data_IF_338959314683
#
_entry.id   IF_338959314683
#
_cell.length_a   1.000
_cell.length_b   1.000
_cell.length_c   1.000
_cell.angle_alpha   90.00
_cell.angle_beta   90.00
_cell.angle_gamma   90.00
#
_symmetry.space_group_name_H-M   'P 1'
#
loop_
_entity.id
_entity.type
_entity.pdbx_description
1 polymer ?
#
# COMPACT_ATOMS: atom_id res chain seq x y z
N UNK A 1 40.45 0.71 -33.40
CA UNK A 1 40.50 -0.20 -33.17
C UNK A 1 39.05 -0.49 -32.48
N UNK A 2 38.00 -0.72 -33.52
CA UNK A 2 36.69 -0.94 -33.27
C UNK A 2 36.44 -2.24 -34.24
N UNK A 3 36.48 -3.29 -33.49
CA UNK A 3 36.01 -4.96 -34.67
C UNK A 3 35.82 -5.61 -33.44
N UNK A 4 35.34 -6.69 -32.78
CA UNK A 4 35.47 -8.15 -32.29
C UNK A 4 34.54 -8.19 -30.96
N UNK A 5 33.44 -8.37 -30.98
CA UNK A 5 32.17 -8.66 -29.89
C UNK A 5 31.44 -8.75 -30.39
N UNK A 6 30.94 -9.59 -31.09
CA UNK A 6 29.91 -10.70 -32.17
C UNK A 6 29.64 -12.09 -31.89
N UNK A 7 28.85 -11.77 -30.83
CA UNK A 7 27.87 -13.33 -30.90
C UNK A 7 29.12 -14.63 -31.32
N UNK A 8 28.49 -15.63 -30.13
CA UNK A 8 28.59 -16.76 -29.94
C UNK A 8 27.71 -17.28 -28.96
N UNK A 9 26.91 -17.13 -28.23
CA UNK A 9 25.57 -17.29 -27.09
C UNK A 9 24.65 -17.64 -28.20
N UNK A 10 24.28 -19.29 -28.26
CA UNK A 10 22.82 -19.84 -29.24
C UNK A 10 21.74 -19.34 -28.36
N UNK A 11 20.65 -18.78 -29.17
CA UNK A 11 19.58 -17.79 -28.63
C UNK A 11 19.43 -18.02 -27.30
N UNK A 12 18.73 -16.73 -26.28
CA UNK A 12 18.29 -17.63 -24.91
C UNK A 12 17.03 -18.01 -25.29
N UNK A 13 16.26 -19.24 -24.68
CA UNK A 13 14.80 -19.86 -25.28
C UNK A 13 14.11 -19.26 -24.28
N UNK A 14 13.51 -18.95 -25.79
CA UNK A 14 12.31 -17.84 -25.90
C UNK A 14 11.37 -18.24 -25.38
N UNK A 15 11.20 -18.05 -23.76
CA UNK A 15 10.16 -19.03 -23.01
C UNK A 15 8.97 -18.21 -22.67
N UNK A 16 9.48 -17.24 -23.25
CA UNK A 16 8.08 -15.85 -23.47
C UNK A 16 6.72 -16.51 -23.28
N UNK A 17 6.09 -17.12 -24.74
CA UNK A 17 5.32 -17.73 -24.97
C UNK A 17 4.45 -18.59 -24.63
N UNK A 18 5.13 -19.80 -23.58
CA UNK A 18 4.63 -20.86 -22.88
C UNK A 18 4.01 -20.26 -21.40
N UNK A 19 4.71 -18.79 -20.99
CA UNK A 19 4.09 -18.24 -19.46
C UNK A 19 2.53 -17.42 -19.56
N UNK A 20 2.20 -17.43 -20.62
CA UNK A 20 1.08 -16.71 -20.52
C UNK A 20 -0.07 -16.76 -19.81
N UNK A 21 -0.80 -18.61 -20.30
CA UNK A 21 -1.95 -18.71 -18.99
C UNK A 21 -1.57 -18.68 -17.79
N UNK A 22 -0.16 -19.24 -17.10
CA UNK A 22 -0.09 -19.23 -15.74
C UNK A 22 0.20 -17.32 -15.46
N UNK A 23 0.81 -17.08 -16.46
CA UNK A 23 0.74 -15.59 -15.69
C UNK A 23 -0.74 -14.51 -15.55
N UNK A 24 -1.97 -15.38 -15.71
CA UNK A 24 -3.23 -15.12 -15.72
C UNK A 24 -4.32 -15.73 -15.13
N UNK A 25 -3.36 -17.06 -14.69
CA UNK A 25 -4.53 -18.45 -14.22
C UNK A 25 -3.78 -18.05 -12.26
N UNK A 26 -2.58 -17.78 -12.31
CA UNK A 26 -2.02 -18.10 -10.89
C UNK A 26 -2.37 -16.68 -9.89
N UNK A 27 -2.85 -15.46 -10.32
CA UNK A 27 -3.36 -14.39 -9.89
C UNK A 27 -4.46 -14.50 -9.57
N UNK A 28 -5.51 -15.02 -10.36
CA UNK A 28 -7.03 -15.53 -10.16
C UNK A 28 -7.26 -16.39 -9.41
N UNK A 29 -6.09 -17.28 -8.92
CA UNK A 29 -6.13 -18.52 -7.80
C UNK A 29 -5.66 -17.98 -6.50
N UNK A 30 -4.62 -16.84 -6.39
CA UNK A 30 -3.47 -16.51 -5.57
C UNK A 30 -4.72 -15.26 -4.73
N UNK A 31 -4.67 -14.38 -5.31
CA UNK A 31 -5.33 -13.09 -4.88
C UNK A 31 -7.02 -13.68 -4.39
N UNK A 32 -7.63 -13.97 -4.72
CA UNK A 32 -9.22 -14.52 -4.33
C UNK A 32 -8.87 -15.25 -3.37
N UNK A 33 -8.22 -16.33 -3.49
CA UNK A 33 -7.55 -17.15 -1.75
C UNK A 33 -6.80 -16.37 -0.81
N UNK A 34 -5.88 -15.65 -0.94
CA UNK A 34 -5.53 -14.47 0.16
C UNK A 34 -6.94 -13.65 0.53
N UNK A 35 -7.67 -13.12 -0.52
CA UNK A 35 -8.65 -12.29 0.11
C UNK A 35 -9.69 -13.00 1.00
N UNK A 36 -10.21 -14.31 0.73
CA UNK A 36 -10.94 -15.19 1.50
C UNK A 36 -10.06 -15.71 2.54
N UNK A 37 -8.87 -15.84 2.89
CA UNK A 37 -7.83 -15.96 4.16
C UNK A 37 -8.14 -15.15 4.88
N UNK A 38 -7.74 -13.78 4.18
CA UNK A 38 -7.89 -12.78 4.83
C UNK A 38 -9.27 -11.78 5.84
N UNK A 39 -9.79 -12.27 5.10
CA UNK A 39 -11.48 -11.89 5.31
C UNK A 39 -11.60 -12.75 6.65
N UNK A 40 -11.35 -14.65 6.56
CA UNK A 40 -11.57 -15.34 7.52
C UNK A 40 -10.67 -15.02 8.35
N UNK A 41 -9.57 -14.81 8.82
CA UNK A 41 -8.42 -14.19 9.89
C UNK A 41 -8.89 -13.39 10.68
N UNK A 42 -9.01 -12.07 9.92
CA UNK A 42 -8.80 -10.70 10.47
C UNK A 42 -10.53 -10.46 10.47
N UNK A 43 -11.73 -10.92 10.05
CA UNK A 43 -12.94 -10.35 10.11
C UNK A 43 -13.50 -11.59 11.32
N UNK A 44 -13.37 -12.95 11.07
CA UNK A 44 -14.21 -13.63 11.61
C UNK A 44 -13.43 -14.69 12.58
N UNK A 45 -12.34 -14.63 13.37
CA UNK A 45 -10.81 -14.93 13.55
C UNK A 45 -11.05 -13.75 14.82
N UNK A 46 -10.05 -12.87 14.40
CA UNK A 46 -9.49 -11.44 15.28
C UNK A 46 -10.69 -10.90 15.89
N UNK A 47 -11.63 -10.57 14.73
CA UNK A 47 -12.88 -9.25 15.21
C UNK A 47 -13.86 -10.60 16.10
N UNK A 48 -14.53 -11.22 15.05
CA UNK A 48 -15.74 -11.70 15.98
C UNK A 48 -15.59 -13.25 17.04
N UNK A 49 -14.28 -13.85 16.70
CA UNK A 49 -14.55 -14.63 17.80
C UNK A 49 -13.53 -14.99 18.40
N UNK A 50 -12.75 -13.78 18.75
CA UNK A 50 -11.54 -13.10 19.89
C UNK A 50 -12.61 -12.66 21.00
N UNK A 51 -14.05 -12.00 20.19
CA UNK A 51 -14.93 -11.20 21.36
C UNK A 51 -14.52 -9.53 20.87
N UNK A 52 -13.54 -9.55 20.31
CA UNK A 52 -13.16 -7.75 19.97
C UNK A 52 -14.03 -6.82 20.24
N UNK A 53 -15.00 -7.10 19.05
CA UNK A 53 -15.94 -6.69 18.27
C UNK A 53 -17.59 -6.14 19.73
N UNK A 54 -17.41 -7.23 20.37
CA UNK A 54 -18.13 -7.21 21.85
C UNK A 54 -17.57 -6.32 23.01
N UNK A 55 -16.23 -6.06 23.33
CA UNK A 55 -15.73 -5.27 23.72
C UNK A 55 -15.72 -3.71 22.95
N UNK A 56 -15.31 -4.02 21.92
CA UNK A 56 -16.05 -2.53 21.17
C UNK A 56 -16.83 -1.56 21.54
N UNK A 57 -17.91 -2.18 21.25
CA UNK A 57 -19.60 -2.24 21.26
C UNK A 57 -19.48 -1.66 22.21
N UNK A 58 -19.63 -2.76 23.79
CA UNK A 58 -19.80 -2.53 25.13
C UNK A 58 -18.93 -1.02 25.40
N UNK A 59 -18.23 -0.42 24.66
CA UNK A 59 -18.05 1.04 24.49
C UNK A 59 -18.90 1.87 24.40
N UNK A 60 -19.35 1.51 22.78
CA UNK A 60 -19.43 2.93 21.88
C UNK A 60 -21.11 2.65 22.08
N UNK A 61 -22.06 1.81 22.78
CA UNK A 61 -23.51 1.32 23.04
C UNK A 61 -24.26 2.70 23.96
N UNK A 62 -24.84 3.10 23.23
CA UNK A 62 -25.76 4.95 23.12
C UNK A 62 -26.18 4.88 24.83
N UNK A 63 -26.72 4.16 25.22
CA UNK A 63 -27.41 3.97 26.15
C UNK A 63 -27.17 3.73 27.62
N UNK A 64 -25.31 3.33 27.40
CA UNK A 64 -24.74 3.31 28.55
C UNK A 64 -23.80 4.52 29.22
N UNK A 65 -23.28 4.63 30.12
CA UNK A 65 -22.50 5.92 30.70
C UNK A 65 -22.09 6.30 29.90
N UNK A 66 -21.55 7.68 29.86
CA UNK A 66 -20.85 8.76 29.21
C UNK A 66 -19.53 8.16 28.91
N UNK A 67 -18.58 7.90 27.66
CA UNK A 67 -17.61 7.67 27.69
C UNK A 67 -16.93 8.75 26.88
N UNK A 68 -15.29 8.81 26.97
CA UNK A 68 -14.94 9.73 25.96
C UNK A 68 -14.64 9.55 24.94
N UNK A 69 -14.35 8.64 23.90
CA UNK A 69 -14.75 8.13 23.08
C UNK A 69 -16.38 8.09 22.17
N UNK A 70 -17.28 8.27 23.06
CA UNK A 70 -19.11 8.22 22.74
C UNK A 70 -19.29 9.91 22.83
N UNK A 71 -18.49 10.59 21.28
CA UNK A 71 -19.13 11.89 21.48
C UNK A 71 -20.48 12.29 20.09
N UNK A 72 -21.06 12.92 19.91
CA UNK A 72 -22.26 13.31 18.64
C UNK A 72 -20.60 13.57 17.28
N UNK A 73 -20.27 12.92 16.78
CA UNK A 73 -18.78 13.52 16.21
C UNK A 73 -19.96 14.11 14.82
N UNK A 74 -21.10 13.48 14.37
CA UNK A 74 -22.05 14.07 13.19
C UNK A 74 -23.19 14.67 13.44
N UNK A 75 -23.77 13.94 14.92
CA UNK A 75 -25.33 14.18 15.92
C UNK A 75 -26.04 13.28 14.70
N UNK A 76 -25.69 11.96 14.31
CA UNK A 76 -26.22 10.76 13.73
C UNK A 76 -26.10 9.63 14.22
N UNK A 77 -26.48 9.07 15.01
CA UNK A 77 -26.44 8.19 15.75
C UNK A 77 -25.50 6.65 15.19
N UNK A 78 -26.00 6.38 14.20
CA UNK A 78 -25.70 4.85 13.58
C UNK A 78 -24.18 4.95 13.11
N UNK A 79 -23.91 6.57 12.44
CA UNK A 79 -22.50 7.21 11.99
C UNK A 79 -21.38 7.83 13.14
N UNK A 80 -22.32 8.27 14.70
CA UNK A 80 -21.27 8.21 15.77
C UNK A 80 -21.11 7.00 16.13
N UNK A 81 -22.11 5.97 16.36
CA UNK A 81 -21.77 4.69 16.90
C UNK A 81 -20.30 4.13 15.83
N UNK A 82 -20.47 4.00 14.54
CA UNK A 82 -19.47 3.34 13.95
C UNK A 82 -17.73 4.08 14.22
N UNK A 83 -17.92 5.88 14.13
CA UNK A 83 -16.90 6.56 14.68
C UNK A 83 -16.51 6.40 15.75
N UNK A 84 -17.39 5.98 16.65
CA UNK A 84 -16.96 5.59 18.04
C UNK A 84 -16.02 4.41 18.29
N UNK A 85 -16.44 3.17 17.27
CA UNK A 85 -15.99 2.19 17.09
C UNK A 85 -14.32 2.33 16.68
N UNK A 86 -14.31 3.16 15.31
CA UNK A 86 -13.04 3.52 14.70
C UNK A 86 -11.90 3.93 15.86
N UNK A 87 -12.71 4.83 16.48
CA UNK A 87 -11.94 5.42 17.36
C UNK A 87 -11.25 4.99 18.68
N UNK A 88 -12.05 4.19 19.15
CA UNK A 88 -11.95 3.00 19.79
C UNK A 88 -10.93 1.97 19.46
N UNK A 89 -11.50 1.60 18.45
CA UNK A 89 -9.98 0.61 18.04
C UNK A 89 -8.56 1.34 17.70
N UNK A 90 -8.32 2.10 17.14
CA UNK A 90 -7.20 2.78 16.82
C UNK A 90 -6.63 3.99 18.30
N UNK A 91 -7.78 4.35 19.19
CA UNK A 91 -6.68 4.75 20.42
C UNK A 91 -6.21 3.63 21.37
N UNK A 92 -7.05 2.51 21.42
CA UNK A 92 -6.43 1.01 21.91
C UNK A 92 -4.68 0.99 21.13
N UNK A 93 -4.63 1.03 19.94
CA UNK A 93 -3.12 1.48 19.43
C UNK A 93 -2.39 1.78 19.73
N UNK A 94 -2.63 3.48 19.64
CA UNK A 94 -2.06 5.05 20.17
C UNK A 94 -1.41 4.43 21.59
N UNK A 95 -1.92 3.63 22.61
CA UNK A 95 -0.88 3.29 23.45
C UNK A 95 0.86 3.00 23.63
N UNK A 96 1.55 3.26 24.57
CA UNK A 96 2.69 3.20 24.56
C UNK A 96 2.83 1.47 24.24
N UNK A 97 2.50 0.40 24.54
CA UNK A 97 3.27 -0.62 24.20
C UNK A 97 3.11 -0.90 22.64
N UNK A 98 2.36 -0.22 21.80
CA UNK A 98 2.00 -0.37 20.15
C UNK A 98 3.00 0.55 19.55
N UNK A 99 3.44 1.59 20.58
CA UNK A 99 4.18 2.56 19.44
C UNK A 99 5.29 2.00 18.44
N UNK A 100 6.11 0.98 18.53
CA UNK A 100 6.73 0.90 17.42
C UNK A 100 6.46 0.00 16.50
N UNK A 101 5.28 -0.73 16.83
CA UNK A 101 4.31 -1.44 15.51
C UNK A 101 3.56 -0.55 14.83
N UNK A 102 2.94 0.61 15.03
CA UNK A 102 2.51 1.63 14.47
C UNK A 102 3.37 2.57 13.50
N UNK A 103 4.88 2.80 14.31
CA UNK A 103 5.69 3.40 13.31
C UNK A 103 6.27 2.75 12.60
N UNK A 104 6.16 1.25 12.40
CA UNK A 104 6.33 0.87 11.15
C UNK A 104 5.41 0.62 10.18
N UNK A 105 4.00 0.39 10.69
CA UNK A 105 2.94 0.09 10.51
C UNK A 105 2.19 1.22 9.57
N UNK A 106 2.24 2.16 9.70
CA UNK A 106 1.65 3.35 9.03
C UNK A 106 2.01 3.56 8.20
N UNK A 107 3.94 4.48 7.80
CA UNK A 107 4.15 4.18 7.02
C UNK A 107 4.03 3.42 5.59
N UNK A 108 4.15 1.61 6.16
CA UNK A 108 3.79 0.86 5.20
C UNK A 108 2.35 0.88 4.69
N UNK A 109 1.14 1.31 5.11
CA UNK A 109 0.43 1.57 4.83
C UNK A 109 0.10 2.58 3.69
N UNK A 110 0.49 3.94 4.49
CA UNK A 110 1.37 4.91 3.00
C UNK A 110 1.69 4.98 2.04
N UNK A 111 2.79 3.58 1.77
CA UNK A 111 2.87 3.37 0.18
C UNK A 111 1.85 2.39 0.01
N UNK A 112 1.00 1.71 0.63
CA UNK A 112 0.22 0.75 -0.12
C UNK A 112 -1.08 1.59 -0.58
N UNK A 113 -1.60 2.41 -0.02
CA UNK A 113 -2.21 3.18 -0.05
C UNK A 113 -1.98 4.09 -1.35
N UNK A 114 -0.68 4.12 -1.55
CA UNK A 114 -0.32 5.57 -2.32
C UNK A 114 -0.68 4.86 -3.89
N UNK A 115 -0.09 3.21 -3.82
CA UNK A 115 -0.38 2.51 -5.16
C UNK A 115 -1.97 3.09 -5.79
N UNK A 116 -2.87 2.68 -5.66
CA UNK A 116 -4.00 3.10 -6.12
C UNK A 116 -3.95 4.36 -6.55
N UNK A 117 -3.47 5.40 -6.15
CA UNK A 117 -3.60 6.63 -6.74
C UNK A 117 -2.75 6.91 -7.36
N UNK A 118 -1.36 6.50 -7.50
CA UNK A 118 -0.45 6.29 -8.39
C UNK A 118 -0.97 5.85 -9.89
N UNK A 119 -1.27 4.50 -9.85
CA UNK A 119 -2.04 3.55 -10.83
C UNK A 119 -3.08 4.76 -11.51
N UNK A 120 -3.82 5.31 -10.79
CA UNK A 120 -5.28 6.54 -11.22
C UNK A 120 -4.61 7.45 -11.68
N UNK A 121 -3.60 7.84 -11.50
CA UNK A 121 -3.01 9.20 -11.80
C UNK A 121 -2.06 9.18 -13.34
N UNK A 122 -2.63 7.39 -13.39
CA UNK A 122 -1.60 7.13 -14.96
C UNK A 122 -3.01 7.31 -16.14
N UNK A 123 -2.05 7.82 -17.57
CA UNK A 123 -2.59 7.98 -18.96
C UNK A 123 -2.87 6.63 -19.54
N UNK A 124 -4.31 6.68 -20.33
CA UNK A 124 -4.73 5.47 -20.52
C UNK A 124 -5.25 3.65 -19.45
N UNK A 125 -5.35 4.61 -18.26
CA UNK A 125 -5.17 3.53 -17.09
C UNK A 125 -7.17 3.10 -17.74
N UNK A 126 -7.17 1.31 -17.06
CA UNK A 126 -8.41 0.54 -17.31
C UNK A 126 -9.65 1.41 -16.21
N UNK A 127 -10.63 1.46 -16.79
CA UNK A 127 -11.72 1.56 -15.64
C UNK A 127 -11.57 1.03 -14.58
N UNK A 128 -11.52 0.17 -13.97
CA UNK A 128 -11.24 -0.28 -12.51
C UNK A 128 -10.09 0.49 -11.53
N UNK A 129 -9.12 0.94 -12.60
CA UNK A 129 -8.05 1.50 -11.95
C UNK A 129 -8.54 2.91 -11.63
N UNK A 130 -9.68 3.53 -11.93
CA UNK A 130 -9.92 5.26 -11.83
C UNK A 130 -10.00 5.51 -10.14
N UNK A 131 -10.64 4.84 -10.14
CA UNK A 131 -11.69 5.16 -8.55
C UNK A 131 -10.37 4.84 -7.58
N UNK A 132 -9.05 5.15 -6.87
CA UNK A 132 -8.29 5.00 -5.87
C UNK A 132 -9.35 5.65 -4.33
N UNK A 133 -9.87 6.62 -4.59
CA UNK A 133 -10.59 7.21 -3.17
C UNK A 133 -11.47 6.29 -2.58
N UNK A 134 -12.33 5.29 -3.47
CA UNK A 134 -13.59 4.31 -3.55
C UNK A 134 -12.46 3.24 -2.78
N UNK A 135 -11.65 2.68 -3.58
CA UNK A 135 -10.97 1.23 -2.92
C UNK A 135 -9.99 1.93 -1.58
N UNK A 136 -9.69 3.17 -1.11
CA UNK A 136 -8.86 3.91 0.24
C UNK A 136 -10.01 3.59 0.87
N UNK A 137 -11.58 4.45 0.38
CA UNK A 137 -12.62 4.24 1.62
C UNK A 137 -13.05 2.79 2.12
N UNK A 138 -13.37 1.50 0.71
CA UNK A 138 -13.24 0.42 1.47
C UNK A 138 -12.23 0.08 2.25
N UNK A 139 -10.82 0.48 1.84
CA UNK A 139 -9.98 0.00 3.32
C UNK A 139 -10.31 0.17 4.11
N UNK A 140 -10.87 0.89 4.60
CA UNK A 140 -10.99 2.07 6.13
C UNK A 140 -12.40 1.34 6.48
N UNK A 141 -13.16 0.84 5.30
CA UNK A 141 -15.06 0.05 5.93
C UNK A 141 -14.28 -1.42 6.19
N UNK A 142 -13.33 -2.18 5.45
CA UNK A 142 -13.25 -3.48 5.51
C UNK A 142 -11.99 -3.56 5.93
N UNK A 143 -11.25 -3.32 6.13
CA UNK A 143 -9.50 -3.50 6.49
C UNK A 143 -8.34 -3.64 5.23
N UNK A 144 -7.54 -3.41 4.94
CA UNK A 144 -6.59 -3.25 4.05
C UNK A 144 -5.86 -4.94 3.42
N UNK A 145 -5.55 -5.66 4.45
CA UNK A 145 -5.63 -7.35 4.39
C UNK A 145 -6.75 -8.13 2.92
N UNK A 146 -7.89 -7.25 3.69
CA UNK A 146 -9.49 -7.47 2.74
C UNK A 146 -9.33 -7.16 1.08
N UNK A 147 -9.27 -5.76 1.08
CA UNK A 147 -9.47 -5.25 0.07
C UNK A 147 -8.12 -5.17 -0.89
N UNK A 148 -6.76 -5.14 -0.43
CA UNK A 148 -5.31 -5.22 -0.98
C UNK A 148 -5.14 -6.13 -2.17
N UNK A 149 -5.85 -7.46 -1.51
CA UNK A 149 -5.17 -8.80 -2.45
C UNK A 149 -6.45 -8.56 -3.57
N UNK A 150 -7.70 -8.34 -3.90
CA UNK A 150 -8.49 -7.99 -4.76
C UNK A 150 -8.01 -6.68 -5.67
N UNK A 151 -7.16 -6.07 -4.84
CA UNK A 151 -6.50 -4.19 -5.73
C UNK A 151 -5.33 -5.14 -6.84
N UNK A 152 -4.76 -5.95 -5.42
CA UNK A 152 -3.55 -6.33 -5.92
C UNK A 152 -4.00 -7.96 -7.67
N UNK A 153 -5.17 -8.34 -7.77
CA UNK A 153 -5.28 -9.10 -8.59
C UNK A 153 -5.69 -8.11 -10.12
N UNK A 154 -6.66 -7.22 -9.65
CA UNK A 154 -6.97 -6.14 -10.45
C UNK A 154 -5.75 -5.66 -11.48
N UNK A 155 -4.67 -4.94 -10.75
CA UNK A 155 -3.21 -4.65 -10.98
C UNK A 155 -2.74 -5.90 -12.07
N UNK A 156 -2.68 -7.18 -11.91
CA UNK A 156 -2.24 -7.91 -12.16
C UNK A 156 -2.61 -8.66 -13.61
N UNK A 157 -3.83 -8.89 -13.74
CA UNK A 157 -4.66 -8.91 -14.83
C UNK A 157 -4.89 -7.50 -15.62
N UNK A 158 -5.18 -6.82 -15.44
CA UNK A 158 -5.37 -5.63 -16.64
C UNK A 158 -3.53 -5.45 -16.85
N UNK A 159 -2.65 -5.79 -16.16
CA UNK A 159 -1.09 -6.15 -16.95
C UNK A 159 -1.19 -4.19 -16.41
N UNK A 160 -1.55 -3.71 -16.12
CA UNK A 160 -1.17 -2.35 -15.08
C UNK A 160 0.32 -2.48 -14.31
N UNK A 161 0.78 -3.60 -13.68
CA UNK A 161 1.70 -3.65 -13.08
C UNK A 161 2.92 -4.50 -14.15
N UNK A 162 2.77 -4.55 -14.83
CA UNK A 162 3.92 -5.07 -16.33
C UNK A 162 4.64 -4.49 -17.09
N UNK A 163 6.08 -4.72 -16.61
CA UNK A 163 6.62 -3.85 -17.47
C UNK A 163 7.04 -5.19 -18.85
N UNK A 164 6.61 -5.81 -19.44
CA UNK A 164 6.22 -6.48 -20.64
C UNK A 164 5.61 -5.84 -21.76
N UNK A 165 6.42 -5.74 -23.08
CA UNK A 165 5.37 -5.01 -24.12
C UNK A 165 4.40 -5.37 -24.25
N UNK A 166 3.00 -4.91 -24.53
CA UNK A 166 1.97 -5.59 -25.06
C UNK A 166 2.03 -6.04 -26.32
N UNK A 167 1.75 -7.87 -26.91
CA UNK A 167 1.43 -8.47 -28.04
C UNK A 167 0.58 -7.79 -29.03
N UNK A 168 -0.22 -7.22 -28.10
CA UNK A 168 -1.13 -6.78 -29.19
C UNK A 168 -0.85 -5.53 -30.18
N UNK A 169 -1.29 -5.32 -31.24
CA UNK A 169 -0.23 -4.16 -32.31
C UNK A 169 -1.04 -2.94 -31.99
N UNK A 170 -1.55 -2.19 -30.96
CA UNK A 170 -1.79 -1.87 -30.78
C UNK A 170 -0.55 -0.27 -29.91
N UNK A 171 0.09 0.43 -30.37
CA UNK A 171 1.14 1.26 -29.83
C UNK A 171 0.81 1.91 -28.87
N UNK A 172 0.75 1.75 -27.51
CA UNK A 172 0.23 2.36 -26.20
C UNK A 172 1.56 2.45 -25.14
N UNK A 173 2.34 3.42 -25.69
CA UNK A 173 3.32 3.95 -24.86
C UNK A 173 3.23 3.56 -23.83
N UNK A 174 4.29 3.33 -22.73
CA UNK A 174 4.09 3.47 -21.23
C UNK A 174 3.26 4.05 -20.87
N UNK A 175 2.12 3.85 -20.02
CA UNK A 175 1.24 4.46 -18.85
C UNK A 175 2.05 6.04 -18.57
N UNK A 176 2.27 6.75 -18.89
CA UNK A 176 2.82 7.98 -17.81
C UNK A 176 1.99 8.32 -17.13
N UNK A 177 2.24 9.27 -16.12
CA UNK A 177 1.78 10.45 -15.46
C UNK A 177 2.30 11.76 -15.64
N UNK A 178 1.58 12.80 -16.02
CA UNK A 178 1.76 13.92 -16.36
C UNK A 178 2.71 15.11 -15.27
N UNK A 179 3.21 16.17 -14.92
CA UNK A 179 3.65 16.21 -14.09
C UNK A 179 2.80 17.17 -13.49
N UNK A 180 1.37 17.52 -13.52
CA UNK A 180 0.27 17.95 -12.80
C UNK A 180 -0.14 17.25 -11.68
N UNK A 181 -0.43 15.83 -12.32
CA UNK A 181 -1.21 14.57 -11.68
C UNK A 181 0.35 13.88 -10.59
N UNK A 182 1.71 14.11 -10.64
CA UNK A 182 2.56 13.71 -9.85
C UNK A 182 2.41 14.64 -8.54
N UNK A 183 2.37 16.04 -9.19
CA UNK A 183 2.64 16.50 -8.09
C UNK A 183 1.71 16.78 -7.09
N UNK A 184 0.34 16.59 -7.69
CA UNK A 184 -1.13 17.02 -6.79
C UNK A 184 -0.85 15.82 -6.30
N UNK A 185 -0.52 14.42 -6.25
CA UNK A 185 0.07 13.23 -5.82
C UNK A 185 0.77 13.41 -4.69
N UNK A 186 1.97 14.29 -4.79
CA UNK A 186 2.78 14.35 -3.63
C UNK A 186 2.19 15.30 -2.67
N UNK A 187 1.69 16.11 -3.23
CA UNK A 187 1.07 17.19 -2.15
C UNK A 187 -0.17 16.46 -1.03
N UNK A 188 -1.10 15.39 -2.00
CA UNK A 188 -2.08 14.61 -1.30
C UNK A 188 -1.71 13.43 -0.37
N UNK A 189 -0.69 12.95 -0.78
CA UNK A 189 0.33 12.21 0.07
C UNK A 189 0.82 12.53 1.41
N UNK A 190 1.49 13.93 1.40
CA UNK A 190 1.83 14.98 2.05
C UNK A 190 0.67 15.43 3.39
N UNK A 191 -0.19 16.26 3.04
CA UNK A 191 -1.14 17.00 3.32
C UNK A 191 -2.34 15.73 3.98
N UNK A 192 -2.53 15.04 2.78
CA UNK A 192 -4.28 14.16 2.85
C UNK A 192 -3.53 12.81 3.35
N UNK A 193 -2.49 12.26 3.92
CA UNK A 193 -2.12 11.16 4.48
C UNK A 193 -0.92 11.48 5.80
N UNK A 194 -0.31 12.02 5.17
CA UNK A 194 1.22 11.67 6.47
C UNK A 194 0.75 13.07 7.58
N UNK A 195 0.12 14.36 6.92
CA UNK A 195 -0.32 15.25 8.15
C UNK A 195 -0.98 14.68 9.18
N UNK A 196 -2.47 14.18 8.87
CA UNK A 196 -3.56 13.96 9.66
C UNK A 196 -3.09 12.31 10.15
N UNK A 197 -2.27 11.46 9.81
CA UNK A 197 -1.60 10.71 10.92
C UNK A 197 -0.67 11.19 11.81
N UNK A 198 0.21 11.90 11.69
CA UNK A 198 0.83 12.59 12.08
C UNK A 198 0.07 13.68 13.80
N UNK A 199 -0.50 14.33 13.25
CA UNK A 199 -1.72 14.76 13.99
C UNK A 199 -2.62 13.66 15.12
N UNK A 200 -3.04 12.65 14.25
CA UNK A 200 -3.63 11.55 15.30
C UNK A 200 -2.68 11.38 16.19
N UNK A 201 -1.73 10.72 16.13
CA UNK A 201 -0.59 9.93 16.89
C UNK A 201 -0.14 11.38 17.89
N UNK A 202 -0.14 12.63 17.63
CA UNK A 202 0.63 13.27 18.43
C UNK A 202 -0.44 13.93 19.16
N UNK A 203 -1.61 14.36 19.22
CA UNK A 203 -2.69 14.40 19.73
C UNK A 203 -3.68 13.32 20.68
N UNK A 204 -3.12 12.30 20.21
CA UNK A 204 -4.21 10.83 20.96
C UNK A 204 -5.82 11.59 20.83
N UNK A 205 -6.51 12.56 20.46
CA UNK A 205 -7.64 13.33 20.54
C UNK A 205 -8.73 12.36 20.01
N UNK A 206 -10.22 11.97 20.43
CA UNK A 206 -10.73 11.12 19.98
C UNK A 206 -11.21 11.65 18.59
N UNK A 207 -11.68 13.37 18.69
CA UNK A 207 -12.14 14.16 17.56
C UNK A 207 -11.29 13.90 16.14
N UNK A 208 -9.43 13.96 16.21
CA UNK A 208 -8.52 14.16 15.60
C UNK A 208 -8.68 12.62 14.98
N UNK A 209 -9.01 11.81 16.01
CA UNK A 209 -8.88 9.94 15.60
C UNK A 209 -9.79 10.03 14.20
N UNK A 210 -11.38 10.29 14.22
CA UNK A 210 -12.37 10.35 13.79
C UNK A 210 -11.96 11.17 12.70
N UNK A 211 -11.47 12.55 12.17
CA UNK A 211 -10.89 13.10 11.25
C UNK A 211 -10.38 12.00 10.55
N UNK A 212 -9.52 11.35 10.91
CA UNK A 212 -8.45 10.72 10.43
C UNK A 212 -8.91 9.42 9.82
N UNK A 213 -10.06 8.89 10.15
CA UNK A 213 -11.13 8.07 9.55
C UNK A 213 -11.26 8.35 8.22
N UNK A 214 -11.20 9.55 7.86
CA UNK A 214 -11.70 10.47 6.40
C UNK A 214 -10.62 10.41 5.69
N UNK A 215 -9.06 9.93 6.23
CA UNK A 215 -7.72 10.14 4.97
C UNK A 215 -8.19 9.89 3.57
N UNK A 216 -8.79 8.65 2.94
CA UNK A 216 -9.12 8.18 1.65
C UNK A 216 -10.01 9.70 0.83
N UNK A 217 -10.47 10.69 1.92
CA UNK A 217 -11.44 11.44 1.23
C UNK A 217 -10.13 12.89 1.18
N UNK A 218 -9.48 12.36 2.64
CA UNK A 218 -9.06 13.89 2.63
C UNK A 218 -7.79 14.19 1.44
N UNK A 219 -6.84 12.63 1.14
CA UNK A 219 -5.93 12.61 0.36
C UNK A 219 -6.62 13.01 -1.28
N UNK A 220 -8.19 12.59 -1.41
CA UNK A 220 -8.42 12.46 -2.76
C UNK A 220 -8.58 14.49 -3.13
N UNK A 221 -9.66 15.28 -1.67
CA UNK A 221 -9.59 16.43 -1.41
C UNK A 221 -8.44 17.37 -1.48
N UNK A 222 -7.35 16.58 -1.08
CA UNK A 222 -5.70 17.51 -1.31
C UNK A 222 -4.79 17.57 -2.69
N UNK A 223 -5.38 16.38 -3.08
CA UNK A 223 -5.48 16.13 -4.97
C UNK A 223 -5.82 17.62 -5.72
N UNK A 224 -7.28 17.30 -5.19
CA UNK A 224 -8.58 18.12 -6.14
C UNK A 224 -7.92 20.14 -6.10
N UNK A 225 -7.82 20.09 -4.61
CA UNK A 225 -6.91 21.26 -4.63
C UNK A 225 -5.88 21.54 -5.25
N UNK A 226 -5.60 21.18 -5.25
CA UNK A 226 -3.93 21.51 -5.97
C UNK A 226 -4.05 21.25 -7.33
N UNK A 227 -5.10 20.69 -7.62
CA UNK A 227 -5.21 20.50 -9.22
C UNK A 227 -5.95 21.98 -9.76
N UNK A 228 -6.74 22.41 -9.12
CA UNK A 228 -7.52 23.51 -9.06
C UNK A 228 -6.46 25.20 -8.77
N UNK A 229 -5.59 24.86 -7.77
CA UNK A 229 -4.70 25.93 -8.08
C UNK A 229 -3.41 26.10 -9.27
N UNK A 230 -2.77 24.36 -9.28
CA UNK A 230 -2.07 24.45 -10.63
C UNK A 230 -2.95 23.30 -11.36
N UNK A 231 -4.08 23.86 -12.42
CA UNK A 231 -4.55 22.53 -13.76
C UNK A 231 -2.76 22.10 -13.93
N UNK A 232 -3.30 21.36 -14.87
CA UNK A 232 -2.53 20.27 -15.76
C UNK A 232 -2.12 21.43 -16.74
N UNK A 233 -0.47 21.15 -17.29
CA UNK A 233 -0.50 22.17 -18.32
C UNK A 233 -0.77 21.80 -19.49
N UNK A 234 -0.93 22.40 -20.68
CA UNK A 234 -1.29 21.82 -21.74
C UNK A 234 -0.20 21.14 -22.86
N UNK A 235 1.09 21.73 -22.33
CA UNK A 235 1.92 20.98 -22.95
C UNK A 235 2.24 19.57 -21.83
N UNK A 236 2.28 18.79 -22.32
CA UNK A 236 2.51 17.08 -21.41
C UNK A 236 3.98 17.09 -21.22
N UNK A 237 4.40 17.60 -19.84
CA UNK A 237 5.65 17.61 -19.36
C UNK A 237 5.54 16.21 -18.64
N UNK A 238 6.62 14.88 -18.70
CA UNK A 238 6.65 14.39 -18.07
C UNK A 238 6.73 14.67 -16.16
N UNK A 239 5.37 13.57 -15.59
CA UNK A 239 5.72 13.87 -14.17
C UNK A 239 6.45 12.67 -13.53
N UNK A 240 7.73 12.33 -14.34
CA UNK A 240 8.55 11.03 -14.02
C UNK A 240 9.20 11.76 -12.89
N UNK A 241 10.11 12.67 -12.91
CA UNK A 241 11.15 13.30 -11.77
C UNK A 241 10.00 13.33 -10.27
N UNK A 242 8.80 13.99 -10.31
CA UNK A 242 8.12 14.18 -9.15
C UNK A 242 7.37 12.99 -8.60
N UNK A 243 7.28 11.59 -9.69
CA UNK A 243 6.83 10.31 -8.98
C UNK A 243 8.18 10.05 -8.37
N UNK A 244 9.51 10.05 -8.75
CA UNK A 244 10.53 9.42 -7.93
C UNK A 244 10.77 9.98 -7.02
N UNK A 245 10.43 11.31 -6.86
CA UNK A 245 10.56 12.24 -5.78
C UNK A 245 9.89 11.47 -5.07
N UNK A 246 8.56 11.17 -4.94
CA UNK A 246 7.60 10.93 -3.82
C UNK A 246 7.80 9.59 -3.12
N UNK A 247 8.35 8.64 -4.19
CA UNK A 247 8.73 7.12 -3.37
C UNK A 247 9.77 7.39 -3.50
N UNK A 248 10.59 7.87 -3.28
CA UNK A 248 12.57 8.58 -2.80
C UNK A 248 11.79 8.73 -1.29
N UNK A 249 10.73 9.30 -0.99
CA UNK A 249 10.47 10.23 0.20
C UNK A 249 9.69 9.35 1.21
N UNK A 250 8.72 8.55 0.66
CA UNK A 250 8.20 7.26 0.98
C UNK A 250 9.29 6.13 1.27
N UNK A 251 9.82 5.42 0.87
CA UNK A 251 11.27 4.84 1.27
C UNK A 251 12.20 5.65 2.01
N UNK A 252 12.60 6.94 2.06
CA UNK A 252 13.71 7.22 3.08
C UNK A 252 12.67 7.58 4.35
N UNK A 253 11.73 7.88 4.70
CA UNK A 253 10.34 8.02 5.82
C UNK A 253 9.99 6.65 6.04
N UNK A 254 10.03 6.22 5.68
CA UNK A 254 9.39 4.49 6.19
C UNK A 254 11.09 3.84 6.55
N UNK A 255 12.08 4.15 5.76
CA UNK A 255 13.57 3.37 6.14
C UNK A 255 13.77 3.97 7.72
N UNK A 256 13.66 5.45 7.76
CA UNK A 256 14.43 5.76 9.00
C UNK A 256 13.54 5.61 10.39
N UNK A 257 11.82 5.43 9.97
CA UNK A 257 11.30 4.96 11.02
C UNK A 257 11.43 3.22 11.39
N UNK A 258 11.80 2.76 10.67
CA UNK A 258 12.40 1.16 10.74
C UNK A 258 13.47 1.21 11.26
N UNK A 259 14.14 1.97 10.76
CA UNK A 259 16.02 1.88 11.59
C UNK A 259 15.34 2.70 12.98
N UNK A 260 14.78 3.58 13.40
CA UNK A 260 14.38 3.78 14.31
C UNK A 260 14.12 3.12 15.74
N UNK A 261 12.69 2.30 14.96
CA UNK A 261 12.00 1.29 15.89
C UNK A 261 12.46 -0.22 16.24
N UNK A 262 12.72 -0.88 15.00
CA UNK A 262 12.55 -2.14 14.95
C UNK A 262 14.45 -2.32 15.29
N UNK A 263 15.27 -1.63 14.47
CA UNK A 263 17.03 -1.73 14.57
C UNK A 263 17.25 -2.36 16.37
N UNK A 264 16.94 -1.00 17.45
CA UNK A 264 17.67 -1.53 18.75
C UNK A 264 17.03 -3.09 19.43
N UNK A 265 15.73 -3.58 18.60
CA UNK A 265 15.24 -4.52 19.11
C UNK A 265 15.53 -5.77 18.07
N UNK A 266 15.92 -5.58 17.14
CA UNK A 266 16.45 -7.24 16.43
C UNK A 266 17.70 -7.81 16.89
N UNK A 267 18.29 -7.91 17.65
CA UNK A 267 18.92 -8.99 18.68
C UNK A 267 17.92 -9.37 19.86
N UNK A 268 16.99 -8.31 19.68
CA UNK A 268 16.18 -9.18 21.32
C UNK A 268 14.75 -9.89 20.43
N UNK A 269 14.98 -11.00 20.84
CA UNK A 269 13.38 -11.91 19.97
C UNK A 269 12.39 -11.92 20.71
N UNK A 270 12.02 -11.54 21.96
CA UNK A 270 11.03 -11.45 22.66
C UNK A 270 10.21 -10.14 22.42
N UNK A 271 10.90 -9.15 22.01
CA UNK A 271 10.77 -7.88 21.67
C UNK A 271 10.22 -8.00 19.86
N UNK A 272 10.66 -8.43 19.19
CA UNK A 272 10.64 -8.94 17.66
C UNK A 272 9.28 -10.19 17.51
N UNK A 273 9.18 -10.52 18.72
CA UNK A 273 7.96 -11.49 18.79
C UNK A 273 6.67 -10.45 18.86
N UNK A 274 6.69 -9.82 19.89
CA UNK A 274 5.83 -8.97 20.36
C UNK A 274 5.40 -7.71 19.18
N UNK A 275 6.40 -7.43 18.45
CA UNK A 275 6.21 -6.16 17.25
C UNK A 275 5.48 -6.98 15.76
N UNK A 276 6.19 -8.62 15.44
CA UNK A 276 5.80 -9.05 14.22
C UNK A 276 5.31 -10.48 14.22
N UNK A 277 5.50 -11.20 15.07
CA UNK A 277 4.39 -12.62 15.85
C UNK A 277 3.48 -12.27 15.62
N UNK A 278 2.61 -13.98 15.13
CA UNK A 278 1.21 -13.60 14.92
C UNK A 278 1.00 -14.74 15.66
N UNK A 279 -0.29 -14.88 16.61
CA UNK A 279 -0.92 -15.95 17.24
C UNK A 279 -1.77 -16.35 16.28
N UNK A 280 -1.78 -17.69 15.63
CA UNK A 280 -2.46 -18.37 14.97
C UNK A 280 -3.46 -19.17 15.13
N UNK A 281 -3.50 -19.19 16.93
CA UNK A 281 -4.50 -19.86 17.49
C UNK A 281 -5.61 -19.06 17.87
N UNK A 282 -7.19 -19.48 18.27
CA UNK A 282 -7.96 -18.30 18.34
C UNK A 282 -8.11 -17.76 19.89
N UNK A 283 -7.56 -16.89 20.46
CA UNK A 283 -7.15 -16.02 21.36
C UNK A 283 -8.38 -16.39 22.28
N UNK A 284 -8.32 -16.79 23.58
CA UNK A 284 -9.88 -16.92 24.48
C UNK A 284 -10.10 -15.29 24.33
N UNK A 285 -11.74 -15.38 24.36
CA UNK A 285 -12.28 -13.57 24.32
C UNK A 285 -12.04 -13.70 26.04
N UNK A 286 -12.84 -13.94 26.88
CA UNK A 286 -11.81 -13.78 28.16
C UNK A 286 -10.73 -13.70 28.71
N UNK A 287 -9.62 -13.95 28.43
CA UNK A 287 -8.66 -13.43 28.20
C UNK A 287 -7.96 -12.39 27.40
N UNK A 288 -8.31 -12.33 26.24
CA UNK A 288 -7.61 -11.15 25.28
C UNK A 288 -8.54 -9.65 25.72
N UNK A 289 -7.24 -9.16 26.09
CA UNK A 289 -7.63 -7.32 26.37
C UNK A 289 -8.11 -6.78 24.74
N UNK A 290 -8.51 -5.54 24.77
CA UNK A 290 -9.45 -4.87 23.75
C UNK A 290 -8.03 -4.48 23.32
N UNK A 291 -6.95 -3.98 23.98
CA UNK A 291 -5.35 -3.81 22.95
C UNK A 291 -4.53 -5.24 22.59
N UNK A 292 -5.17 -6.14 23.42
CA UNK A 292 -4.49 -7.26 21.99
C UNK A 292 -5.04 -7.70 21.12
N UNK A 293 -6.37 -7.80 21.22
CA UNK A 293 -7.21 -7.95 19.98
C UNK A 293 -7.19 -7.03 19.05
N UNK A 294 -6.92 -5.77 19.38
CA UNK A 294 -7.09 -4.88 18.03
C UNK A 294 -5.39 -5.10 17.43
N UNK A 295 -4.36 -5.40 18.45
CA UNK A 295 -3.00 -5.77 18.08
C UNK A 295 -3.33 -6.51 16.90
N UNK A 296 -3.63 -7.84 17.41
CA UNK A 296 -3.45 -9.18 16.41
C UNK A 296 -4.49 -8.63 15.30
N UNK A 297 -5.83 -8.11 15.25
CA UNK A 297 -6.28 -7.54 14.17
C UNK A 297 -5.15 -6.64 12.83
N UNK A 298 -4.39 -5.69 13.09
CA UNK A 298 -4.07 -4.66 12.71
C UNK A 298 -2.43 -5.03 11.97
N UNK A 299 -1.69 -6.43 12.81
CA UNK A 299 -1.06 -7.10 12.53
C UNK A 299 -1.33 -7.93 11.13
N UNK A 300 -2.68 -9.07 11.43
CA UNK A 300 -3.01 -9.43 10.67
C UNK A 300 -3.35 -9.02 9.01
N UNK A 301 -4.42 -7.26 9.45
CA UNK A 301 -4.47 -6.78 8.26
C UNK A 301 -3.07 -6.01 7.84
N UNK A 302 -1.72 -5.69 8.24
CA UNK A 302 -0.22 -5.18 7.54
C UNK A 302 -0.01 -6.65 6.46
N UNK A 303 -0.63 -7.47 6.94
CA UNK A 303 0.30 -8.65 6.28
C UNK A 303 -0.22 -9.31 5.12
N UNK A 304 -1.43 -9.37 5.62
CA UNK A 304 -2.67 -9.46 3.99
C UNK A 304 -2.15 -8.34 3.26
N UNK A 305 -2.37 -6.89 3.72
CA UNK A 305 -2.53 -5.79 2.89
C UNK A 305 -1.05 -5.56 2.43
N UNK A 306 0.12 -5.48 3.31
CA UNK A 306 1.41 -5.55 2.27
C UNK A 306 1.83 -6.50 1.90
N UNK A 307 1.80 -8.01 2.21
CA UNK A 307 2.12 -8.91 1.71
C UNK A 307 1.44 -9.32 -0.06
N UNK A 308 0.55 -9.14 0.16
CA UNK A 308 -0.61 -8.90 -0.90
C UNK A 308 0.14 -8.14 -2.25
N UNK A 309 0.91 -6.68 -2.05
CA UNK A 309 1.30 -5.80 -3.13
C UNK A 309 2.97 -6.08 -2.76
N UNK A 310 3.57 -6.59 -1.98
CA UNK A 310 4.85 -7.49 -2.22
C UNK A 310 4.81 -8.57 -3.17
N UNK A 311 3.85 -9.31 -3.33
CA UNK A 311 3.46 -10.36 -4.31
C UNK A 311 3.04 -9.89 -5.82
N UNK A 312 2.21 -8.77 -5.68
CA UNK A 312 1.96 -8.15 -6.91
C UNK A 312 3.03 -8.00 -7.84
N UNK A 313 3.82 -7.15 -7.20
CA UNK A 313 5.25 -6.81 -7.38
C UNK A 313 6.37 -8.01 -8.57
N UNK A 314 5.79 -9.11 -7.63
CA UNK A 314 6.65 -10.09 -9.19
C UNK A 314 6.55 -10.62 -10.17
N UNK A 315 4.74 -10.01 -10.46
CA UNK A 315 4.37 -9.62 -11.83
C UNK A 315 4.73 -8.05 -12.75
N UNK A 316 5.42 -7.63 -11.88
CA UNK A 316 6.43 -6.29 -12.66
C UNK A 316 7.64 -7.03 -13.31
N UNK A 317 8.08 -8.01 -12.64
CA UNK A 317 9.65 -8.26 -13.70
C UNK A 317 8.99 -9.30 -14.90
N UNK A 318 9.87 -8.78 -15.95
CA UNK A 318 10.39 -8.86 -16.98
C UNK A 318 10.92 -9.74 -17.43
N UNK A 319 11.68 -10.17 -16.44
CA UNK A 319 13.04 -11.57 -16.51
C UNK A 319 13.03 -12.76 -15.35
N UNK A 320 13.19 -13.61 -15.80
CA UNK A 320 13.27 -14.21 -14.25
C UNK A 320 14.38 -13.72 -13.46
N UNK A 321 15.92 -13.49 -14.17
CA UNK A 321 16.32 -12.30 -13.40
C UNK A 321 15.77 -11.53 -12.48
N UNK A 322 15.01 -10.48 -13.71
CA UNK A 322 14.35 -9.47 -12.71
C UNK A 322 13.72 -9.86 -11.42
N UNK A 323 12.81 -10.98 -11.81
CA UNK A 323 12.16 -12.08 -10.65
C UNK A 323 13.04 -12.37 -9.06
N UNK A 324 14.06 -13.06 -9.39
CA UNK A 324 14.79 -13.20 -8.52
C UNK A 324 15.76 -12.05 -7.68
N UNK A 325 16.26 -10.85 -8.81
CA UNK A 325 16.50 -9.99 -7.99
C UNK A 325 15.27 -9.05 -6.81
N UNK A 326 14.01 -9.14 -7.74
CA UNK A 326 13.05 -8.48 -6.59
C UNK A 326 12.92 -9.45 -5.00
N UNK A 327 13.05 -10.62 -5.60
CA UNK A 327 12.88 -11.66 -4.21
C UNK A 327 13.74 -11.43 -3.49
N UNK A 328 15.19 -10.85 -3.66
CA UNK A 328 16.21 -11.17 -3.01
C UNK A 328 16.25 -9.95 -2.33
N UNK A 329 15.90 -8.61 -2.95
CA UNK A 329 15.42 -7.03 -3.13
C UNK A 329 14.37 -7.35 -1.41
N UNK A 330 13.65 -8.00 -1.62
CA UNK A 330 12.52 -7.99 -0.61
C UNK A 330 12.96 -8.47 0.79
N UNK A 331 14.51 -10.09 0.47
CA UNK A 331 14.51 -10.20 1.77
C UNK A 331 15.70 -9.68 2.39
N UNK A 332 16.44 -9.08 1.53
CA UNK A 332 17.49 -8.00 2.48
C UNK A 332 17.06 -6.57 2.96
N UNK A 333 16.13 -6.00 2.06
CA UNK A 333 15.66 -4.60 1.93
C UNK A 333 14.52 -4.57 3.53
N UNK A 334 13.40 -5.53 3.55
CA UNK A 334 12.42 -6.05 4.39
C UNK A 334 13.35 -5.78 6.09
N UNK A 335 14.30 -6.46 6.20
CA UNK A 335 15.54 -6.16 7.60
C UNK A 335 15.50 -4.92 7.60
N UNK A 336 16.68 -4.99 6.57
CA UNK A 336 17.37 -3.44 6.57
C UNK A 336 16.84 -2.37 6.66
N UNK A 337 15.72 -2.40 6.11
CA UNK A 337 14.58 -0.73 5.74
C UNK A 337 13.38 -0.78 5.77
N UNK A 338 12.92 -2.17 5.87
CA UNK A 338 11.62 -2.33 6.34
C UNK A 338 10.60 -2.42 5.10
N UNK A 339 9.51 -3.80 5.30
CA UNK A 339 8.85 -3.92 4.19
C UNK A 339 8.56 -2.70 3.33
N UNK A 340 7.56 -1.58 4.13
CA UNK A 340 7.78 -0.30 3.31
C UNK A 340 8.57 0.22 2.31
N UNK A 341 9.05 0.37 2.69
CA UNK A 341 10.67 0.98 2.02
C UNK A 341 11.13 -0.10 0.69
N UNK A 342 11.08 -1.16 1.20
CA UNK A 342 11.35 -2.24 0.17
C UNK A 342 10.14 -1.97 -1.54
N UNK A 343 9.29 -2.00 -0.81
CA UNK A 343 8.04 -1.22 -2.00
C UNK A 343 8.09 -0.43 -2.67
N UNK A 344 8.46 0.31 -1.70
CA UNK A 344 8.76 1.50 -2.41
C UNK A 344 10.13 1.57 -3.80
N UNK A 345 11.24 0.72 -3.30
CA UNK A 345 12.14 0.32 -4.00
C UNK A 345 12.19 -0.40 -5.15
N UNK A 346 10.99 -1.02 -4.94
CA UNK A 346 10.38 -1.90 -6.26
C UNK A 346 10.10 -0.93 -7.02
N UNK A 347 8.76 -0.16 -6.89
CA UNK A 347 8.21 0.70 -7.63
C UNK A 347 9.22 1.91 -7.91
N UNK A 348 10.23 2.60 -7.41
CA UNK A 348 11.09 3.18 -7.88
C UNK A 348 12.15 2.87 -9.22
N UNK A 349 12.66 1.24 -8.82
CA UNK A 349 12.82 0.44 -10.23
C UNK A 349 12.03 0.18 -10.89
N UNK A 350 11.09 0.04 -10.99
CA UNK A 350 9.97 0.00 -12.07
C UNK A 350 9.63 1.03 -12.99
N UNK A 351 9.52 2.43 -12.20
CA UNK A 351 9.35 3.49 -12.31
C UNK A 351 10.15 3.88 -13.68
N UNK A 352 11.78 3.73 -13.18
CA UNK A 352 13.20 3.92 -14.02
C UNK A 352 12.69 2.83 -15.37
N UNK A 353 12.44 2.14 -15.27
CA UNK A 353 12.25 1.10 -16.72
C UNK A 353 10.95 1.23 -17.21
N UNK A 354 10.27 1.86 -16.60
CA UNK A 354 9.09 2.49 -17.84
C UNK A 354 9.23 3.91 -18.55
N UNK A 355 10.24 4.52 -17.97
CA UNK A 355 10.94 5.69 -18.44
C UNK A 355 11.73 5.69 -19.40
N UNK A 356 12.93 5.07 -18.93
CA UNK A 356 14.57 4.62 -19.31
C UNK A 356 13.78 3.84 -21.32
N UNK A 357 12.92 3.50 -21.67
CA UNK A 357 12.83 2.97 -22.89
C UNK A 357 12.17 3.59 -23.46
N UNK A 358 12.03 4.83 -23.40
CA UNK A 358 11.27 6.08 -24.37
C UNK A 358 12.63 6.85 -25.13
N UNK A 359 13.75 6.71 -24.60
CA UNK A 359 14.88 7.66 -24.39
C UNK A 359 15.99 6.32 -25.86
N UNK A 360 15.51 5.99 -25.68
CA UNK A 360 16.71 5.17 -26.92
C UNK A 360 16.27 4.99 -28.22
N UNK A 361 14.98 5.07 -28.26
CA UNK A 361 14.37 5.31 -29.83
C UNK A 361 14.38 6.45 -30.24
N UNK A 362 14.70 7.26 -29.94
CA UNK A 362 14.99 9.16 -30.12
C UNK A 362 15.65 9.50 -31.02
N UNK A 363 16.87 8.75 -30.29
CA UNK A 363 18.10 8.89 -31.36
C UNK A 363 18.06 8.90 -32.96
N UNK A 364 17.39 10.14 -33.46
CA UNK A 364 17.63 10.02 -35.31
C UNK A 364 18.51 9.68 -35.65
N UNK A 365 19.16 8.45 -36.47
CA UNK A 365 20.52 8.70 -37.14
C UNK A 365 19.99 9.78 -37.88
N UNK A 366 21.08 10.64 -37.23
CA UNK A 366 21.61 11.87 -38.93
C UNK A 366 22.80 10.63 -39.31
N UNK A 367 22.21 10.30 -40.12
CA UNK A 367 22.99 9.71 -41.82
C UNK A 367 23.39 10.85 -42.62
N UNK A 368 24.63 11.63 -42.04
CA UNK A 368 25.47 12.44 -42.46
C UNK A 368 25.98 11.30 -44.03
#
# INVERSE_FOLDING_TARGET
>A
MKLLTRNFFPCPFDLSDRFRPLDVLLPLLIFPFLTFTAFHIIVHQSLFQSGLQFKISAICEPDLAPHPYRLPYTSITNVDTLLCGLVVFFHALIDTASTACLAVLFPAFSIVALIPFLEAARDRRPFALRMPTAIGVLIQLASAGVIMPLYALLLVITRTASLRPSTTPTPSPPSKINRGNAEALLFGLILGYILPTILMLSFARPTVTAVWQGVPLLVALAILVHKIIRPPSRLVQSGHPTVVVTLAFSFLLSALLHVVYVWPVLTDTAALRTIFAQVVDVSDPAATTLADGVLEFIKWDFIFGVGSMVLATFWMADSLLSLVGIIVWYGIASIAVGPAAAIAGVLLWRERRLNGKSQVEKVPQKME
#
